data_IF_291756150710
#
_entry.id   IF_291756150710
#
_cell.length_a   1.000
_cell.length_b   1.000
_cell.length_c   1.000
_cell.angle_alpha   90.00
_cell.angle_beta   90.00
_cell.angle_gamma   90.00
#
_symmetry.space_group_name_H-M   'P 1'
#
loop_
_entity.id
_entity.type
_entity.pdbx_description
1 polymer ?
#
# COMPACT_ATOMS: atom_id res chain seq x y z
N UNK A 1 7.42 -24.71 4.21
CA UNK A 1 8.78 -23.58 4.60
C UNK A 1 8.17 -22.73 5.57
N UNK A 2 8.35 -22.18 6.89
CA UNK A 2 7.79 -21.16 7.27
C UNK A 2 8.34 -19.75 6.81
N UNK A 3 7.46 -19.34 6.05
CA UNK A 3 8.02 -17.87 5.46
C UNK A 3 8.54 -16.65 6.48
N UNK A 4 8.33 -16.86 7.33
CA UNK A 4 8.88 -16.40 8.22
C UNK A 4 9.37 -16.52 9.68
N UNK A 5 10.92 -16.38 9.31
CA UNK A 5 11.33 -16.87 11.00
C UNK A 5 10.69 -15.74 12.18
N UNK A 6 10.07 -16.11 12.40
CA UNK A 6 8.81 -14.92 13.50
C UNK A 6 10.15 -15.09 14.90
N UNK A 7 11.09 -13.83 14.45
CA UNK A 7 11.62 -13.36 15.94
C UNK A 7 11.61 -11.67 15.61
N UNK A 8 10.14 -11.34 16.38
CA UNK A 8 10.15 -10.05 16.47
C UNK A 8 11.33 -9.57 18.24
N UNK A 9 11.89 -10.57 18.19
CA UNK A 9 13.31 -10.19 19.36
C UNK A 9 13.99 -9.26 18.87
N UNK A 10 14.42 -9.59 17.34
CA UNK A 10 15.05 -8.59 16.26
C UNK A 10 14.16 -8.35 14.68
N UNK A 11 13.62 -7.17 15.04
CA UNK A 11 13.15 -6.88 13.86
C UNK A 11 14.17 -6.16 12.57
N UNK A 12 14.16 -7.29 11.61
CA UNK A 12 14.55 -7.25 10.23
C UNK A 12 13.11 -7.12 9.02
N UNK A 13 12.25 -6.88 9.16
CA UNK A 13 11.29 -6.68 8.35
C UNK A 13 11.36 -5.88 7.13
N UNK A 14 11.83 -4.77 7.73
CA UNK A 14 12.02 -3.65 6.42
C UNK A 14 13.15 -3.16 6.42
N UNK A 15 12.85 -2.02 5.46
CA UNK A 15 14.89 -1.94 4.35
C UNK A 15 15.47 -0.77 5.93
N UNK A 16 14.85 -0.09 6.92
CA UNK A 16 15.25 -0.15 8.12
C UNK A 16 16.43 -0.91 8.86
N UNK A 17 15.90 -2.14 8.59
CA UNK A 17 16.99 -2.71 9.66
C UNK A 17 17.22 -2.73 11.18
N UNK A 18 16.07 -2.31 11.35
CA UNK A 18 16.16 -1.47 13.23
C UNK A 18 17.04 -2.66 14.30
N UNK A 19 16.74 -3.63 14.03
CA UNK A 19 16.94 -4.80 14.98
C UNK A 19 16.26 -4.67 16.49
N UNK A 20 15.38 -3.47 16.25
CA UNK A 20 14.05 -3.46 17.31
C UNK A 20 13.65 -4.76 17.99
N UNK A 21 13.74 -5.17 19.24
CA UNK A 21 13.34 -5.98 20.01
C UNK A 21 11.59 -5.98 20.16
N UNK A 22 10.97 -6.25 19.23
CA UNK A 22 8.93 -5.45 19.30
C UNK A 22 9.00 -6.77 20.49
N UNK A 23 8.99 -7.85 20.87
CA UNK A 23 8.39 -9.10 22.32
C UNK A 23 8.88 -8.14 23.22
N UNK A 24 9.41 -7.44 23.80
CA UNK A 24 10.15 -6.96 24.34
C UNK A 24 9.20 -5.28 24.65
N UNK A 25 8.47 -5.04 23.41
CA UNK A 25 7.46 -3.62 23.53
C UNK A 25 8.45 -2.65 22.92
N UNK A 26 9.44 -2.87 22.22
CA UNK A 26 10.31 -1.62 21.51
C UNK A 26 9.73 -1.82 20.35
N UNK A 27 9.69 -0.27 19.70
CA UNK A 27 9.11 -0.14 18.60
C UNK A 27 10.37 0.16 17.69
N UNK A 28 10.06 -0.46 16.29
CA UNK A 28 11.01 -0.20 15.49
C UNK A 28 11.49 0.81 14.80
N UNK A 29 12.37 2.00 13.94
CA UNK A 29 11.79 3.16 13.45
C UNK A 29 10.88 3.51 12.76
N UNK A 30 9.81 2.60 12.14
CA UNK A 30 8.88 2.50 11.46
C UNK A 30 7.20 2.62 12.65
N UNK A 31 7.97 2.95 13.88
CA UNK A 31 6.99 3.11 14.91
C UNK A 31 5.89 1.98 15.27
N UNK A 32 6.16 1.04 14.87
CA UNK A 32 5.93 -0.38 15.08
C UNK A 32 5.99 -1.45 16.20
N UNK A 33 5.61 -1.94 17.35
CA UNK A 33 5.68 -3.03 18.11
C UNK A 33 5.44 -4.23 17.48
N UNK A 34 5.04 -5.26 18.28
CA UNK A 34 4.39 -6.47 18.02
C UNK A 34 3.22 -6.75 18.08
N UNK A 35 2.09 -5.44 18.79
CA UNK A 35 0.67 -5.46 18.30
C UNK A 35 0.15 -4.81 17.07
N UNK A 36 -0.27 -5.27 16.55
CA UNK A 36 -1.37 -4.71 15.19
C UNK A 36 -1.82 -3.50 15.52
N UNK A 37 -1.77 -2.85 14.74
CA UNK A 37 -2.20 -1.28 15.02
C UNK A 37 -2.73 -0.71 13.40
N UNK A 38 -4.52 -0.79 13.65
CA UNK A 38 -5.51 -0.80 12.64
C UNK A 38 -6.31 0.83 12.53
N UNK A 39 -6.22 1.77 11.50
CA UNK A 39 -6.51 2.70 12.01
C UNK A 39 -8.23 2.83 11.43
N UNK A 40 -8.53 2.18 10.04
CA UNK A 40 -10.00 1.74 9.98
C UNK A 40 -9.86 0.53 8.95
N UNK A 41 -10.79 0.02 8.71
CA UNK A 41 -11.52 -0.84 8.07
C UNK A 41 -12.71 -0.67 7.55
N UNK A 42 -13.08 -0.29 6.12
CA UNK A 42 -14.12 -0.16 5.28
C UNK A 42 -13.75 -0.04 3.50
N UNK A 43 -15.16 -0.29 3.41
CA UNK A 43 -15.06 0.36 1.33
C UNK A 43 -14.15 1.19 1.43
N UNK A 44 -13.66 1.19 -0.05
CA UNK A 44 -12.93 2.56 -0.14
C UNK A 44 -13.32 2.23 -2.03
N UNK A 45 -13.52 3.63 -2.08
CA UNK A 45 -13.99 3.78 -4.11
C UNK A 45 -13.56 4.47 -4.15
N UNK A 46 -12.12 4.75 -3.60
CA UNK A 46 -10.92 6.10 -4.80
C UNK A 46 -9.69 5.22 -4.93
N UNK A 47 -9.40 3.80 -4.87
CA UNK A 47 -8.56 3.67 -5.75
C UNK A 47 -8.84 3.49 -7.12
N UNK A 48 -7.59 2.78 -8.00
CA UNK A 48 -7.52 2.34 -10.26
C UNK A 48 -9.17 1.51 -9.40
N UNK A 49 -9.67 2.15 -10.66
CA UNK A 49 -10.57 1.39 -11.53
C UNK A 49 -10.63 -0.24 -11.47
N UNK A 50 -9.74 -1.05 -11.74
CA UNK A 50 -9.64 -2.46 -11.47
C UNK A 50 -9.20 -3.15 -10.48
N UNK A 51 -9.48 -2.25 -9.11
CA UNK A 51 -9.01 -2.09 -7.46
C UNK A 51 -10.09 -1.94 -6.70
N UNK A 52 -11.05 -0.72 -7.21
CA UNK A 52 -12.07 -0.51 -6.37
C UNK A 52 -14.04 -0.45 -7.46
N UNK A 53 -13.45 -0.44 -8.64
CA UNK A 53 -14.23 -0.81 -9.64
C UNK A 53 -15.73 0.46 -8.63
N UNK A 54 -17.33 -0.13 -9.22
CA UNK A 54 -17.99 0.81 -8.13
C UNK A 54 -18.72 0.65 -7.11
N UNK A 55 -18.16 -0.94 -6.51
CA UNK A 55 -18.39 -1.29 -5.34
C UNK A 55 -17.55 -1.10 -4.34
N UNK A 56 -16.44 -0.50 -4.20
CA UNK A 56 -15.33 -0.84 -3.68
C UNK A 56 -14.11 -2.27 -3.32
N UNK A 57 -13.06 -1.34 -3.12
CA UNK A 57 -11.82 -2.22 -2.28
C UNK A 57 -12.42 -2.25 -0.83
N UNK A 58 -11.97 -3.42 -0.30
CA UNK A 58 -12.31 -3.24 1.23
C UNK A 58 -10.48 -3.18 1.90
N UNK A 59 -10.73 -1.87 2.35
CA UNK A 59 -9.13 -1.43 2.24
C UNK A 59 -9.21 -1.80 3.73
N UNK A 60 -8.15 -2.06 4.68
CA UNK A 60 -7.51 -1.65 5.63
C UNK A 60 -6.39 -1.29 6.29
N UNK A 61 -6.56 0.44 6.56
CA UNK A 61 -5.55 0.87 7.07
C UNK A 61 -4.80 0.71 7.88
N UNK A 62 -3.53 0.52 8.11
CA UNK A 62 -2.38 -0.27 8.92
C UNK A 62 -1.85 1.32 9.51
N UNK A 63 -1.47 1.44 10.89
CA UNK A 63 -0.65 2.84 11.55
C UNK A 63 0.76 2.19 11.61
N UNK A 64 1.54 3.15 11.70
CA UNK A 64 3.19 3.33 11.27
C UNK A 64 3.88 2.81 9.80
N UNK A 65 4.65 3.57 9.69
CA UNK A 65 5.09 3.49 8.41
C UNK A 65 6.63 3.38 8.63
N UNK A 66 7.61 2.83 7.62
CA UNK A 66 8.46 2.38 7.63
C UNK A 66 9.83 3.99 7.07
N UNK A 67 8.66 4.80 6.28
CA UNK A 67 8.76 5.91 5.74
C UNK A 67 8.79 6.96 6.49
N UNK A 68 9.32 8.24 6.21
CA UNK A 68 8.97 9.53 6.93
C UNK A 68 8.72 11.09 5.84
N UNK A 69 7.62 10.41 4.91
CA UNK A 69 7.52 11.68 4.01
C UNK A 69 7.29 12.84 4.44
N UNK A 70 7.95 13.74 4.40
CA UNK A 70 7.99 15.32 4.98
C UNK A 70 6.17 15.59 4.25
N UNK A 71 5.59 14.98 3.46
CA UNK A 71 4.71 15.82 2.72
C UNK A 71 3.53 14.44 2.91
N UNK A 72 3.73 13.94 3.38
CA UNK A 72 2.62 12.96 4.03
C UNK A 72 1.53 13.17 4.32
N UNK A 73 0.48 12.40 3.42
CA UNK A 73 -1.43 13.33 3.88
C UNK A 73 -1.90 12.56 4.81
N UNK A 74 -1.27 11.26 5.24
CA UNK A 74 -1.85 10.16 5.67
C UNK A 74 -0.82 10.18 7.00
N UNK A 75 -0.12 11.11 7.68
CA UNK A 75 0.53 11.89 8.60
C UNK A 75 0.03 10.99 10.01
N UNK A 76 -1.53 11.03 10.50
CA UNK A 76 -1.96 10.64 11.53
C UNK A 76 -1.84 9.05 11.80
N UNK A 77 -1.95 8.54 11.04
CA UNK A 77 -1.62 6.92 11.00
C UNK A 77 -0.04 6.83 11.16
N UNK A 78 0.87 7.04 10.22
CA UNK A 78 1.97 6.66 9.69
C UNK A 78 3.16 7.25 10.71
N UNK A 79 2.78 8.17 11.23
CA UNK A 79 3.30 8.51 11.82
C UNK A 79 2.96 9.38 13.30
N UNK A 80 1.66 9.62 13.56
CA UNK A 80 1.24 9.35 14.23
C UNK A 80 0.49 8.71 15.27
N UNK A 81 0.77 7.69 14.22
CA UNK A 81 0.46 5.85 15.20
C UNK A 81 -1.38 5.96 15.79
N UNK A 82 -1.99 6.66 14.93
CA UNK A 82 -3.57 6.57 15.14
C UNK A 82 -3.88 5.22 14.66
N UNK A 83 -5.05 4.70 15.71
CA UNK A 83 -5.68 3.38 15.31
C UNK A 83 -5.45 2.48 16.79
N UNK A 84 -6.53 1.29 16.25
CA UNK A 84 -7.01 0.56 17.86
C UNK A 84 -5.76 -0.72 17.43
N UNK A 85 -5.75 -1.22 18.54
CA UNK A 85 -4.92 -2.58 18.59
C UNK A 85 -5.71 -3.78 18.64
N UNK A 86 -5.00 -4.77 17.61
CA UNK A 86 -5.79 -5.53 17.54
C UNK A 86 -5.26 -6.98 17.16
N UNK A 87 -5.66 -8.02 17.30
CA UNK A 87 -5.13 -9.80 17.37
C UNK A 87 -5.13 -9.92 15.93
N UNK A 88 -3.86 -10.88 15.44
CA UNK A 88 -4.27 -11.30 14.20
C UNK A 88 -5.59 -11.89 13.68
N UNK A 89 -6.23 -12.66 14.73
CA UNK A 89 -7.73 -13.29 14.68
C UNK A 89 -8.42 -11.84 14.37
N UNK A 90 -8.42 -11.10 14.64
CA UNK A 90 -9.66 -10.10 14.71
C UNK A 90 -9.25 -9.28 13.05
N UNK A 91 -8.14 -9.40 12.82
CA UNK A 91 -7.67 -9.06 11.54
C UNK A 91 -8.63 -9.78 10.70
N UNK A 92 -7.96 -11.12 10.14
CA UNK A 92 -8.81 -12.13 9.62
C UNK A 92 -10.22 -11.71 9.97
N UNK A 93 -10.90 -11.60 10.95
CA UNK A 93 -12.43 -11.63 11.22
C UNK A 93 -12.83 -9.63 9.99
N UNK A 94 -11.92 -9.02 10.13
CA UNK A 94 -11.99 -7.55 9.17
C UNK A 94 -12.50 -8.39 7.86
N UNK A 95 -11.48 -8.96 7.57
CA UNK A 95 -11.41 -9.08 6.02
C UNK A 95 -12.38 -9.95 5.46
N UNK A 96 -13.12 -10.94 5.93
CA UNK A 96 -14.29 -11.83 5.79
C UNK A 96 -15.65 -10.63 6.48
N UNK A 97 -15.63 -9.49 6.82
CA UNK A 97 -16.62 -8.78 7.25
C UNK A 97 -16.57 -7.39 5.87
N UNK A 98 -15.38 -7.43 5.26
CA UNK A 98 -15.74 -6.78 4.59
C UNK A 98 -15.89 -7.79 3.05
N UNK A 99 -15.84 -8.87 2.78
CA UNK A 99 -16.22 -9.79 1.50
C UNK A 99 -17.89 -9.88 2.18
N UNK A 100 -18.27 -9.75 3.24
CA UNK A 100 -19.87 -9.55 3.29
C UNK A 100 -20.55 -8.60 2.85
N UNK A 101 -19.55 -7.23 3.13
CA UNK A 101 -20.09 -5.73 2.72
C UNK A 101 -19.88 -6.17 1.12
N UNK A 102 -19.24 -7.29 0.46
CA UNK A 102 -19.30 -6.78 -1.18
C UNK A 102 -18.08 -6.40 -1.83
N UNK A 103 -17.25 -6.41 -0.92
CA UNK A 103 -15.47 -5.86 -1.23
C UNK A 103 -15.34 -6.63 -2.44
N UNK A 104 -14.22 -5.92 -3.76
CA UNK A 104 -14.34 -6.46 -5.11
C UNK A 104 -12.89 -7.43 -4.35
N UNK A 105 -12.11 -7.12 -3.25
CA UNK A 105 -11.13 -7.31 -3.14
C UNK A 105 -10.39 -7.04 -1.45
N UNK A 106 -9.41 -7.50 -1.14
CA UNK A 106 -8.95 -6.98 0.72
C UNK A 106 -8.23 -6.32 0.45
N UNK A 107 -7.97 -5.14 0.66
CA UNK A 107 -6.51 -4.10 0.30
C UNK A 107 -5.82 -3.90 1.83
N UNK A 108 -4.76 -4.07 1.67
CA UNK A 108 -4.21 -3.83 2.69
C UNK A 108 -3.00 -2.95 2.79
N UNK A 109 -3.22 -1.83 3.14
CA UNK A 109 -2.45 -0.50 2.90
C UNK A 109 -1.49 -0.31 4.17
N UNK A 110 -0.16 -0.24 3.36
CA UNK A 110 0.96 -0.21 4.55
C UNK A 110 1.42 -1.02 5.54
N UNK A 111 0.98 -2.63 5.04
CA UNK A 111 0.85 -3.84 5.90
C UNK A 111 2.26 -4.49 6.79
N UNK A 112 3.18 -4.14 5.72
CA UNK A 112 4.54 -5.17 5.70
C UNK A 112 5.43 -5.10 6.81
N UNK A 113 5.24 -3.99 7.15
CA UNK A 113 5.94 -3.97 9.09
C UNK A 113 5.08 -4.75 9.85
N UNK A 114 4.20 -5.45 9.66
CA UNK A 114 3.33 -6.48 10.11
C UNK A 114 3.86 -7.96 9.21
N UNK A 115 4.38 -7.41 8.41
CA UNK A 115 3.85 -9.08 7.77
C UNK A 115 3.94 -10.42 8.21
N UNK A 116 4.39 -10.89 9.27
CA UNK A 116 4.08 -12.34 9.99
C UNK A 116 2.83 -12.40 10.43
N UNK A 117 2.36 -11.66 10.78
CA UNK A 117 0.90 -11.24 11.62
C UNK A 117 0.01 -10.67 10.43
N UNK A 118 0.32 -10.59 9.41
CA UNK A 118 -0.42 -10.15 8.45
C UNK A 118 -1.09 -11.19 7.10
N UNK A 119 0.29 -12.08 6.92
CA UNK A 119 0.24 -13.44 6.32
C UNK A 119 -0.33 -14.60 7.27
N UNK A 120 -0.41 -14.76 8.81
CA UNK A 120 -1.04 -15.59 9.58
C UNK A 120 -2.72 -15.14 9.66
N UNK A 121 -2.84 -13.89 9.36
CA UNK A 121 -4.60 -13.50 9.69
C UNK A 121 -5.10 -13.69 7.74
N UNK A 122 -4.52 -13.99 6.87
CA UNK A 122 -4.79 -13.69 5.61
C UNK A 122 -4.87 -15.26 5.56
N UNK A 123 -4.04 -16.26 6.19
CA UNK A 123 -4.40 -17.64 5.99
C UNK A 123 -5.73 -18.21 7.15
N UNK A 124 -6.00 -17.34 8.21
CA UNK A 124 -7.30 -17.90 9.06
C UNK A 124 -8.17 -17.74 8.11
N UNK A 125 -8.11 -16.16 7.69
CA UNK A 125 -9.39 -16.17 6.86
C UNK A 125 -9.64 -16.83 5.60
N UNK A 126 -8.51 -17.26 5.15
CA UNK A 126 -9.16 -18.45 3.81
C UNK A 126 -9.35 -19.38 4.46
N UNK A 127 -8.38 -19.77 5.33
CA UNK A 127 -9.46 -21.50 6.30
C UNK A 127 -10.47 -20.83 6.51
N UNK A 128 -11.51 -19.88 6.73
CA UNK A 128 -12.37 -19.28 7.49
C UNK A 128 -13.67 -18.97 6.06
N UNK A 129 -13.21 -19.27 5.11
CA UNK A 129 -14.01 -18.98 3.55
C UNK A 129 -14.16 -17.30 2.67
N UNK A 130 -12.53 -16.61 3.12
CA UNK A 130 -12.33 -15.58 2.69
C UNK A 130 -12.01 -16.32 1.16
N UNK A 131 -12.50 -16.01 -0.46
CA UNK A 131 -12.39 -16.31 -1.30
C UNK A 131 -11.77 -14.64 -2.29
N UNK A 132 -11.74 -13.68 -1.70
CA UNK A 132 -11.78 -12.24 -2.36
C UNK A 132 -10.04 -11.86 -2.37
N UNK A 133 -9.71 -11.57 -4.10
CA UNK A 133 -8.17 -11.48 -4.11
C UNK A 133 -7.67 -10.46 -2.90
N UNK A 134 -6.70 -10.54 -2.75
CA UNK A 134 -5.37 -9.74 -1.79
C UNK A 134 -4.82 -8.75 -2.47
N UNK A 135 -4.59 -7.81 -2.19
CA UNK A 135 -4.30 -7.05 -2.61
C UNK A 135 -3.22 -6.17 -1.41
N UNK A 136 -1.91 -5.67 -1.75
CA UNK A 136 -0.92 -5.46 -1.06
C UNK A 136 -0.90 -3.81 -1.52
N UNK A 137 -1.59 -2.91 -0.97
CA UNK A 137 -0.73 -1.77 -1.09
C UNK A 137 -0.04 -1.15 -0.22
N UNK A 138 1.75 -0.80 -0.76
CA UNK A 138 2.56 -0.06 -0.37
C UNK A 138 3.09 0.61 -0.48
N UNK A 139 4.16 1.76 0.39
CA UNK A 139 5.05 2.60 -0.47
C UNK A 139 6.46 2.49 -0.75
N UNK A 140 6.23 0.89 -1.51
CA UNK A 140 7.57 0.30 -2.12
C UNK A 140 8.62 0.30 -1.64
N UNK A 141 8.78 0.56 -0.39
CA UNK A 141 9.97 0.21 0.48
C UNK A 141 10.00 -0.71 1.50
N UNK A 142 10.40 -1.85 0.46
CA UNK A 142 10.05 -3.20 1.36
C UNK A 142 11.34 -3.60 0.73
N UNK A 143 11.62 -5.00 1.62
CA UNK A 143 12.67 -5.66 1.31
C UNK A 143 12.18 -6.89 0.57
N UNK A 144 13.03 -7.16 -0.47
CA UNK A 144 12.35 -8.16 -1.64
C UNK A 144 12.42 -9.74 -0.88
N UNK A 145 12.77 -10.14 0.81
CA UNK A 145 12.69 -11.01 1.62
C UNK A 145 11.32 -11.04 1.91
N UNK A 146 10.69 -10.23 2.42
CA UNK A 146 9.62 -9.40 2.88
C UNK A 146 8.31 -9.70 1.81
N UNK A 147 8.64 -9.19 0.61
CA UNK A 147 7.95 -9.55 -0.51
C UNK A 147 7.65 -10.83 -0.78
N UNK A 148 8.86 -11.80 -1.02
CA UNK A 148 8.62 -13.38 -0.80
C UNK A 148 8.28 -14.23 -0.09
N UNK A 149 8.22 -13.49 0.86
CA UNK A 149 7.19 -14.02 2.04
C UNK A 149 5.85 -14.04 2.38
N UNK A 150 5.67 -12.99 1.21
CA UNK A 150 4.30 -12.65 1.39
C UNK A 150 3.50 -12.75 -0.11
N UNK A 151 4.32 -13.59 -1.17
CA UNK A 151 4.01 -14.36 -2.54
C UNK A 151 2.67 -15.38 -2.23
N UNK A 152 2.62 -16.10 -1.54
CA UNK A 152 1.68 -16.65 -1.84
C UNK A 152 0.21 -16.66 -0.68
N UNK A 153 0.55 -15.45 -0.16
CA UNK A 153 -1.10 -14.76 0.44
C UNK A 153 -1.30 -13.27 -0.43
N UNK A 154 -0.55 -12.72 -1.16
CA UNK A 154 -1.13 -11.50 -2.25
C UNK A 154 -1.30 -12.02 -3.42
N UNK A 155 -1.90 -11.42 -3.96
CA UNK A 155 -2.54 -12.03 -5.52
C UNK A 155 -2.11 -10.33 -6.28
N UNK A 156 -2.64 -9.33 -5.70
CA UNK A 156 -1.91 -8.39 -6.22
C UNK A 156 -1.58 -7.42 -6.00
N UNK A 157 -0.20 -6.63 -6.18
CA UNK A 157 0.62 -5.53 -5.89
C UNK A 157 0.02 -4.71 -6.36
N UNK A 158 0.63 -3.61 -5.24
CA UNK A 158 -0.30 -1.80 -5.27
C UNK A 158 1.02 -1.46 -5.00
N UNK A 159 2.47 -0.95 -5.32
CA UNK A 159 3.04 -0.74 -4.86
C UNK A 159 3.44 1.29 -5.00
N UNK A 160 3.88 1.81 -4.20
CA UNK A 160 4.12 3.25 -4.60
C UNK A 160 5.89 3.01 -4.98
N UNK A 161 5.60 3.80 -6.62
CA UNK A 161 7.46 4.09 -7.03
C UNK A 161 7.93 5.73 -6.36
N UNK A 162 7.94 6.53 -5.52
CA UNK A 162 8.26 7.49 -5.00
C UNK A 162 9.42 8.23 -5.77
N UNK A 163 10.70 7.48 -5.93
CA UNK A 163 11.59 8.51 -6.61
C UNK A 163 12.65 7.61 -7.47
N UNK A 164 13.38 8.34 -8.55
CA UNK A 164 14.31 7.78 -9.03
C UNK A 164 15.77 8.29 -8.13
N UNK A 165 15.42 9.59 -8.07
CA UNK A 165 16.19 10.52 -6.88
C UNK A 165 16.94 10.16 -5.88
N UNK A 166 18.21 9.36 -5.11
CA UNK A 166 18.29 9.06 -3.60
C UNK A 166 18.59 10.41 -2.90
N UNK A 167 18.90 11.08 -3.44
CA UNK A 167 18.91 12.57 -2.66
C UNK A 167 17.40 13.24 -2.20
N UNK A 168 16.08 13.12 -3.16
CA UNK A 168 15.30 13.37 -3.20
C UNK A 168 14.59 12.31 -2.04
N UNK A 169 14.45 11.38 -2.48
CA UNK A 169 14.52 10.30 -1.34
C UNK A 169 14.50 10.27 0.49
N UNK A 170 16.30 11.00 0.41
CA UNK A 170 16.97 11.20 1.63
C UNK A 170 16.00 11.99 2.31
N UNK A 171 16.10 13.28 1.60
CA UNK A 171 15.11 14.58 2.04
C UNK A 171 14.24 14.58 2.05
N UNK A 172 13.34 14.12 1.64
CA UNK A 172 11.43 14.22 1.48
C UNK A 172 11.34 13.15 2.17
N UNK A 173 11.73 11.73 2.29
CA UNK A 173 11.39 10.62 2.85
C UNK A 173 12.11 9.77 4.00
N UNK A 174 13.32 10.44 4.31
CA UNK A 174 14.41 10.19 4.74
C UNK A 174 14.96 8.74 4.98
N UNK A 175 15.27 8.57 3.45
CA UNK A 175 15.08 6.66 2.74
C UNK A 175 16.04 7.25 1.37
N UNK A 176 17.29 7.46 1.43
CA UNK A 176 18.12 7.47 1.25
C UNK A 176 18.48 6.37 -0.42
N UNK A 177 18.57 5.23 0.28
CA UNK A 177 18.28 4.13 -0.56
C UNK A 177 16.74 3.60 -1.47
N UNK A 178 15.59 4.41 -1.26
CA UNK A 178 14.84 4.17 -1.83
C UNK A 178 14.66 3.50 -3.19
N UNK A 179 15.28 4.39 -4.02
CA UNK A 179 15.19 3.92 -5.33
C UNK A 179 15.60 2.76 -5.54
N UNK A 180 16.97 2.15 -4.90
CA UNK A 180 17.31 1.05 -5.36
C UNK A 180 16.57 -0.46 -4.11
N UNK A 181 15.79 0.13 -2.79
CA UNK A 181 15.32 -0.95 -2.49
C UNK A 181 14.06 -1.01 -3.10
N UNK A 182 13.19 0.18 -3.44
CA UNK A 182 11.60 0.00 -4.47
C UNK A 182 12.09 -0.92 -5.56
N UNK A 183 13.15 -0.73 -6.43
CA UNK A 183 13.46 -0.93 -7.49
C UNK A 183 13.60 -3.03 -7.44
N UNK A 184 14.38 -3.31 -6.75
CA UNK A 184 14.40 -4.89 -5.99
C UNK A 184 13.29 -5.35 -5.50
N UNK A 185 12.17 -4.41 -4.58
CA UNK A 185 10.97 -4.88 -4.29
C UNK A 185 9.94 -5.27 -5.85
N UNK A 186 10.26 -4.26 -6.27
CA UNK A 186 9.32 -4.67 -8.15
C UNK A 186 9.91 -5.78 -8.76
N UNK A 187 11.34 -5.71 -9.15
CA UNK A 187 11.99 -6.76 -9.44
C UNK A 187 11.24 -8.34 -8.75
N UNK A 188 11.34 -8.56 -7.51
CA UNK A 188 10.77 -9.29 -6.82
C UNK A 188 8.94 -9.91 -7.21
N UNK A 189 8.46 -8.63 -6.83
CA UNK A 189 6.43 -8.74 -7.10
C UNK A 189 6.51 -9.13 -8.57
N UNK A 190 7.42 -8.73 -9.34
CA UNK A 190 7.17 -9.12 -10.94
C UNK A 190 7.56 -10.37 -10.75
N UNK A 191 8.63 -11.06 -10.26
CA UNK A 191 8.75 -12.83 -10.65
C UNK A 191 7.93 -13.62 -9.96
N UNK A 192 7.29 -13.01 -8.81
CA UNK A 192 6.04 -13.67 -8.41
C UNK A 192 4.64 -13.67 -9.15
N UNK A 193 4.29 -12.33 -10.08
CA UNK A 193 3.22 -12.28 -10.86
C UNK A 193 3.54 -13.19 -11.70
N UNK A 194 4.58 -12.87 -13.05
CA UNK A 194 5.24 -14.13 -13.89
C UNK A 194 4.73 -15.29 -13.84
N UNK A 195 4.85 -16.10 -12.48
CA UNK A 195 4.28 -17.15 -12.07
C UNK A 195 2.63 -17.72 -12.48
N UNK A 196 2.16 -16.54 -12.44
CA UNK A 196 0.56 -16.71 -12.20
C UNK A 196 0.02 -16.33 -13.47
N UNK A 197 0.42 -15.30 -14.55
CA UNK A 197 -0.29 -15.28 -15.54
C UNK A 197 0.38 -13.48 -16.02
N UNK A 198 1.40 -12.95 -15.46
CA UNK A 198 1.57 -11.54 -15.53
C UNK A 198 0.59 -10.50 -14.90
N UNK A 199 -0.69 -10.44 -15.58
CA UNK A 199 -1.75 -10.20 -15.53
C UNK A 199 -3.21 -10.64 -15.64
N UNK A 200 -4.45 -10.88 -14.74
CA UNK A 200 -5.39 -11.48 -14.96
C UNK A 200 -6.79 -10.76 -14.21
N UNK A 201 -7.34 -10.58 -14.87
CA UNK A 201 -8.58 -9.38 -14.55
C UNK A 201 -10.40 -10.66 -14.74
N UNK A 202 -10.91 -10.18 -14.03
CA UNK A 202 -11.98 -11.00 -14.20
C UNK A 202 -12.94 -10.19 -15.12
N UNK A 203 -14.46 -10.94 -15.34
CA UNK A 203 -15.32 -10.31 -16.46
C UNK A 203 -15.98 -8.45 -16.17
N UNK A 204 -15.83 -8.32 -14.95
CA UNK A 204 -16.11 -6.85 -14.62
C UNK A 204 -15.05 -5.94 -15.15
N UNK A 205 -13.84 -6.12 -15.21
CA UNK A 205 -12.91 -6.21 -15.50
C UNK A 205 -11.68 -5.42 -14.10
N UNK A 206 -12.38 -6.00 -12.58
CA UNK A 206 -11.39 -6.33 -11.61
C UNK A 206 -9.72 -6.95 -11.63
N UNK A 207 -9.26 -6.34 -11.16
CA UNK A 207 -7.72 -7.19 -11.43
C UNK A 207 -7.85 -8.31 -10.13
N UNK A 208 -7.22 -9.39 -10.11
CA UNK A 208 -7.32 -10.39 -9.15
C UNK A 208 -6.12 -11.25 -9.47
N UNK A 209 -5.03 -10.93 -10.39
CA UNK A 209 -3.72 -10.51 -10.28
C UNK A 209 -2.75 -9.48 -11.10
N UNK A 210 -1.79 -9.16 -10.41
CA UNK A 210 -1.13 -8.36 -11.95
C UNK A 210 0.07 -7.63 -10.59
N UNK A 211 0.57 -6.19 -11.17
CA UNK A 211 1.20 -4.59 -10.66
C UNK A 211 0.61 -3.72 -11.05
N UNK A 212 -0.14 -2.88 -10.16
CA UNK A 212 -0.14 -1.52 -10.63
C UNK A 212 1.13 -0.33 -9.82
N UNK A 213 1.85 0.04 -10.37
CA UNK A 213 2.73 0.62 -9.54
C UNK A 213 1.80 2.43 -9.88
N UNK A 214 2.39 3.02 -8.71
CA UNK A 214 1.67 4.53 -8.39
C UNK A 214 2.63 4.89 -8.25
N UNK A 215 2.71 6.49 -8.55
CA UNK A 215 3.34 7.56 -8.96
C UNK A 215 3.24 8.70 -8.79
N UNK A 216 3.16 9.46 -7.49
CA UNK A 216 2.56 10.53 -7.31
C UNK A 216 3.59 11.88 -7.36
N UNK A 217 2.83 12.50 -8.76
CA UNK A 217 4.09 13.64 -9.25
C UNK A 217 4.44 14.79 -7.69
N UNK A 218 5.43 15.17 -8.10
CA UNK A 218 5.91 16.16 -6.87
C UNK A 218 5.68 17.78 -7.30
N UNK A 219 5.12 18.99 -7.29
CA UNK A 219 5.26 19.85 -7.38
C UNK A 219 6.92 20.17 -7.84
N UNK A 220 7.31 20.82 -9.20
CA UNK A 220 8.61 21.18 -9.38
C UNK A 220 9.67 20.55 -9.17
N UNK A 221 9.21 18.73 -9.12
CA UNK A 221 10.04 17.38 -9.37
C UNK A 221 9.78 16.75 -10.44
N UNK A 222 9.32 17.27 -11.65
CA UNK A 222 9.01 16.68 -12.91
C UNK A 222 10.53 15.84 -13.25
N UNK A 223 11.02 16.42 -13.56
CA UNK A 223 12.53 15.74 -13.28
C UNK A 223 12.84 14.47 -13.09
N UNK A 224 12.50 14.38 -11.93
CA UNK A 224 12.82 12.70 -11.06
C UNK A 224 11.13 11.88 -11.52
N UNK A 225 10.41 12.77 -11.68
CA UNK A 225 9.13 11.96 -12.23
C UNK A 225 9.14 11.12 -13.56
N UNK A 226 9.57 11.78 -14.26
CA UNK A 226 10.13 11.15 -15.43
C UNK A 226 11.05 10.19 -15.62
N UNK A 227 12.08 10.42 -14.39
CA UNK A 227 12.96 9.73 -14.02
C UNK A 227 12.71 8.03 -13.26
N UNK A 228 11.71 8.40 -12.87
CA UNK A 228 10.86 7.30 -12.22
C UNK A 228 9.95 6.30 -13.48
N UNK A 229 9.19 6.67 -14.48
CA UNK A 229 8.80 6.21 -15.20
C UNK A 229 9.91 5.48 -16.56
N UNK A 230 10.85 6.30 -16.63
CA UNK A 230 12.04 5.60 -17.74
C UNK A 230 12.78 4.38 -17.02
N UNK A 231 12.46 4.01 -15.18
CA UNK A 231 12.90 3.16 -14.83
C UNK A 231 11.99 1.74 -14.42
N UNK A 232 10.57 2.32 -14.33
CA UNK A 232 9.54 1.44 -14.34
C UNK A 232 9.73 0.95 -15.99
N UNK A 233 9.53 1.41 -16.88
CA UNK A 233 9.72 1.30 -17.90
C UNK A 233 11.01 0.11 -18.35
N UNK A 234 12.06 0.16 -17.82
CA UNK A 234 13.43 -0.59 -18.42
C UNK A 234 12.84 -1.81 -17.38
N UNK A 235 12.03 -1.62 -16.10
CA UNK A 235 12.42 -2.78 -15.29
C UNK A 235 11.03 -4.02 -15.80
N UNK A 236 10.22 -3.82 -16.32
CA UNK A 236 8.71 -4.14 -16.32
C UNK A 236 8.21 -3.86 -17.52
N UNK A 237 8.22 -2.69 -18.71
CA UNK A 237 8.06 -2.09 -19.88
C UNK A 237 5.70 -2.34 -19.27
N UNK A 238 5.35 -3.15 -20.28
CA UNK A 238 4.03 -3.32 -20.15
C UNK A 238 3.55 -5.07 -19.24
N UNK A 239 4.53 -5.17 -18.45
CA UNK A 239 4.07 -6.38 -17.42
C UNK A 239 3.85 -5.72 -16.19
N UNK A 240 3.46 -4.50 -16.12
CA UNK A 240 2.80 -3.67 -15.30
C UNK A 240 1.77 -2.60 -15.97
N UNK A 241 1.06 -2.38 -14.93
CA UNK A 241 0.00 -1.33 -15.10
C UNK A 241 0.70 0.10 -14.40
N UNK A 242 0.42 1.38 -14.64
CA UNK A 242 0.69 2.66 -14.26
C UNK A 242 -0.45 3.21 -13.48
N UNK A 243 -0.24 4.22 -12.20
CA UNK A 243 -1.25 5.47 -12.25
C UNK A 243 -0.15 6.32 -11.50
N UNK A 244 -0.47 7.50 -12.32
CA UNK A 244 0.64 8.29 -12.24
C UNK A 244 -0.51 9.44 -11.88
N UNK A 245 -0.23 10.18 -10.41
CA UNK A 245 -1.02 10.54 -9.57
C UNK A 245 -0.97 12.51 -9.59
N UNK A 246 -2.23 12.86 -9.57
CA UNK A 246 -1.44 14.22 -9.26
C UNK A 246 -2.34 14.85 -8.03
N UNK A 247 -2.42 14.18 -7.27
CA UNK A 247 -3.10 13.71 -6.06
C UNK A 247 -2.56 14.68 -4.67
N UNK A 248 -1.47 15.36 -4.63
CA UNK A 248 -0.73 16.30 -4.27
C UNK A 248 -0.90 17.41 -3.36
N UNK A 249 -1.49 17.06 -2.60
CA UNK A 249 -2.39 18.30 -0.99
C UNK A 249 -1.24 18.28 -0.31
N UNK A 250 -0.53 19.87 -0.34
CA UNK A 250 0.52 20.44 0.61
C UNK A 250 -0.08 20.12 2.07
N UNK A 251 0.43 19.67 3.05
CA UNK A 251 0.41 19.35 4.60
C UNK A 251 0.39 21.13 5.27
N UNK A 252 0.24 21.14 6.33
CA UNK A 252 0.52 22.18 7.17
C UNK A 252 2.29 22.51 7.05
N UNK A 253 2.93 21.60 7.45
CA UNK A 253 4.37 21.72 7.30
C UNK A 253 5.27 22.35 5.93
N UNK A 254 4.41 21.12 4.84
CA UNK A 254 4.76 21.94 3.56
C UNK A 254 4.56 23.16 3.53
N UNK A 255 3.18 23.65 3.29
CA UNK A 255 2.91 25.19 3.28
C UNK A 255 3.82 26.13 4.33
N UNK A 256 4.15 25.78 5.71
CA UNK A 256 4.75 26.56 6.38
C UNK A 256 6.82 27.02 5.66
N UNK A 257 7.13 25.51 5.32
CA UNK A 257 8.44 25.67 5.14
C UNK A 257 8.25 26.39 3.45
N UNK A 258 7.18 26.88 2.61
CA UNK A 258 7.34 27.64 1.57
C UNK A 258 8.16 26.32 0.16
N UNK A 259 8.20 27.62 -0.53
CA UNK A 259 9.00 26.47 -2.33
C UNK A 259 8.18 25.40 -2.59
N UNK A 260 8.26 24.73 -3.46
CA UNK A 260 7.25 24.09 -4.70
C UNK A 260 6.59 23.07 -3.97
N UNK A 261 7.11 22.70 -2.83
CA UNK A 261 6.06 21.66 -1.77
C UNK A 261 5.06 22.19 -1.44
N UNK A 262 4.95 23.58 -1.19
CA UNK A 262 3.70 24.19 -0.81
C UNK A 262 3.02 24.74 -1.23
N UNK A 263 2.97 24.68 -2.83
CA UNK A 263 1.57 24.24 -3.77
C UNK A 263 1.19 22.92 -4.20
N UNK A 264 0.21 23.33 -4.77
CA UNK A 264 -0.37 21.85 -5.88
C UNK A 264 0.18 22.00 -7.07
N UNK A 265 0.23 20.39 -7.52
CA UNK A 265 0.94 20.30 -8.81
C UNK A 265 0.09 21.44 -10.25
N UNK A 266 0.90 22.23 -11.02
CA UNK A 266 0.07 22.54 -11.95
C UNK A 266 -0.15 21.65 -12.97
N UNK A 267 -1.15 22.16 -13.85
CA UNK A 267 -1.24 21.51 -15.58
C UNK A 267 -0.32 21.32 -15.91
N UNK A 268 0.29 21.81 -16.40
CA UNK A 268 1.85 21.50 -17.07
C UNK A 268 2.98 21.14 -16.79
N UNK A 269 2.93 20.93 -14.90
CA UNK A 269 3.42 19.63 -14.51
C UNK A 269 3.23 18.40 -14.66
N UNK A 270 1.77 18.40 -14.79
CA UNK A 270 1.52 16.73 -14.57
C UNK A 270 1.15 16.60 -15.90
N UNK A 271 0.98 17.03 -17.17
CA UNK A 271 0.72 17.07 -18.69
C UNK A 271 1.98 16.36 -19.29
N UNK A 272 3.39 17.34 -18.42
CA UNK A 272 4.69 16.61 -18.94
C UNK A 272 4.69 15.52 -18.91
N UNK A 273 4.53 14.88 -17.47
CA UNK A 273 4.76 13.51 -17.09
C UNK A 273 3.58 12.55 -17.51
N UNK A 274 2.83 12.55 -17.94
CA UNK A 274 2.06 11.84 -18.54
C UNK A 274 1.95 11.78 -20.11
N UNK A 275 2.53 12.49 -20.62
CA UNK A 275 3.03 12.89 -22.07
C UNK A 275 4.59 11.69 -22.51
N UNK A 276 5.07 12.32 -20.79
CA UNK A 276 6.44 11.22 -20.83
C UNK A 276 5.94 9.40 -20.83
N UNK A 277 5.12 9.70 -19.93
CA UNK A 277 4.69 7.66 -19.93
C UNK A 277 4.22 7.70 -21.49
N UNK A 278 3.24 8.48 -22.31
CA UNK A 278 3.04 7.55 -23.59
C UNK A 278 4.05 7.54 -24.58
N UNK A 279 4.85 8.42 -24.04
CA UNK A 279 6.13 8.39 -25.40
C UNK A 279 6.94 7.55 -25.02
N UNK A 280 7.16 6.79 -23.53
CA UNK A 280 7.69 5.14 -22.94
C UNK A 280 7.01 4.04 -23.93
N UNK A 281 5.59 4.32 -24.24
CA UNK A 281 4.58 3.34 -24.68
C UNK A 281 3.87 2.80 -23.46
N UNK A 282 4.01 2.86 -22.32
CA UNK A 282 2.61 2.43 -21.43
C UNK A 282 1.44 2.51 -21.93
N UNK A 283 0.91 1.12 -22.16
CA UNK A 283 -0.43 1.08 -22.24
C UNK A 283 -1.17 1.10 -22.08
N UNK A 284 -1.43 1.08 -20.77
CA UNK A 284 -2.49 0.85 -19.82
C UNK A 284 -1.87 1.57 -18.38
N UNK A 285 -2.23 3.01 -18.63
CA UNK A 285 -2.06 4.17 -17.65
C UNK A 285 -3.47 4.48 -17.14
N UNK A 286 -3.53 4.95 -15.47
CA UNK A 286 -4.13 5.47 -14.40
C UNK A 286 -4.06 7.04 -14.53
N UNK A 287 -4.83 8.01 -14.71
CA UNK A 287 -4.62 9.32 -14.46
C UNK A 287 -5.80 10.25 -13.80
N UNK A 288 -5.51 10.96 -13.36
CA UNK A 288 -7.05 12.16 -12.56
C UNK A 288 -7.28 13.37 -13.36
N UNK A 289 -8.36 13.20 -13.68
CA UNK A 289 -8.38 14.66 -14.42
C UNK A 289 -8.46 15.69 -13.90
N UNK A 290 -8.29 17.28 -14.09
CA UNK A 290 -7.65 18.19 -13.45
C UNK A 290 -8.68 18.83 -12.37
N UNK A 291 -8.45 18.98 -10.88
CA UNK A 291 -9.49 19.44 -9.73
C UNK A 291 -9.65 19.09 -9.06
N UNK A 292 -8.48 18.16 -8.87
CA UNK A 292 -8.78 16.96 -7.81
C UNK A 292 -8.40 17.58 -6.27
N UNK A 293 -7.92 19.00 -6.00
CA UNK A 293 -7.05 19.31 -5.15
C UNK A 293 -8.26 19.81 -3.91
N UNK A 294 -9.32 20.01 -4.38
CA UNK A 294 -10.55 20.20 -3.97
C UNK A 294 -11.26 19.16 -2.97
N UNK A 295 -10.94 18.05 -3.16
CA UNK A 295 -11.43 17.07 -2.50
C UNK A 295 -10.42 16.48 -1.48
N UNK A 296 -10.74 15.85 -0.04
CA UNK A 296 -9.74 15.18 0.67
C UNK A 296 -9.92 13.81 0.30
N UNK A 297 -9.13 12.96 -0.54
CA UNK A 297 -8.77 11.72 -0.56
C UNK A 297 -8.45 10.99 0.34
N UNK A 298 -7.84 11.72 1.20
CA UNK A 298 -7.47 11.24 2.97
C UNK A 298 -8.70 10.44 3.36
N UNK A 299 -9.27 9.32 3.96
CA UNK A 299 -10.32 8.93 4.65
C UNK A 299 -9.97 9.63 5.91
N UNK A 300 -11.45 9.60 6.58
CA UNK A 300 -11.30 10.12 8.07
C UNK A 300 -11.15 8.63 8.72
N UNK A 301 -9.62 9.22 9.54
CA UNK A 301 -9.36 8.03 10.25
C UNK A 301 -9.87 8.46 11.96
N UNK A 302 -10.93 7.11 12.11
CA UNK A 302 -11.80 7.23 13.15
C UNK A 302 -12.38 5.66 13.91
N UNK A 303 -11.04 4.95 12.79
CA UNK A 303 -11.45 3.24 13.97
C UNK A 303 -12.49 2.99 13.36
N UNK A 304 -13.22 3.09 12.28
CA UNK A 304 -14.24 2.47 11.26
C UNK A 304 -14.16 0.93 11.40
N UNK A 305 -14.63 0.33 11.35
CA UNK A 305 -14.60 -1.08 11.22
C UNK A 305 -13.82 -1.91 11.92
N UNK A 306 -12.53 -1.65 12.65
CA UNK A 306 -11.46 -1.88 13.47
C UNK A 306 -11.70 -2.69 14.67
N UNK A 307 -12.79 -2.59 15.67
CA UNK A 307 -13.50 -2.72 16.78
C UNK A 307 -14.80 -4.04 16.62
N UNK A 308 -14.45 -5.16 16.83
CA UNK A 308 -15.83 -6.02 16.57
C UNK A 308 -15.39 -7.62 17.30
N UNK A 309 -15.78 -8.69 17.02
CA UNK A 309 -15.94 -10.07 17.53
C UNK A 309 -14.27 -10.52 16.70
N UNK A 310 -13.19 -11.47 17.92
CA UNK A 310 -12.59 -12.38 16.67
C UNK A 310 -13.19 -13.47 16.25
N UNK A 311 -12.44 -14.15 15.25
CA UNK A 311 -13.06 -15.14 14.27
C UNK A 311 -13.32 -15.99 14.69
N UNK A 312 -13.02 -16.79 16.03
CA UNK A 312 -13.67 -17.46 16.50
C UNK A 312 -15.15 -17.34 16.69
N UNK A 313 -15.86 -16.13 16.66
CA UNK A 313 -16.60 -15.60 17.30
C UNK A 313 -17.68 -15.07 16.31
N UNK A 314 -17.11 -14.43 15.05
CA UNK A 314 -17.45 -14.33 13.67
C UNK A 314 -18.27 -15.70 13.30
N UNK A 315 -17.58 -16.37 13.03
CA UNK A 315 -17.72 -17.92 12.95
C UNK A 315 -18.66 -18.67 13.82
N UNK A 316 -18.76 -18.47 14.91
CA UNK A 316 -20.23 -18.84 15.83
C UNK A 316 -21.64 -18.36 15.69
N UNK A 317 -21.70 -16.77 14.99
CA UNK A 317 -22.25 -15.75 14.69
C UNK A 317 -22.73 -16.27 13.18
N UNK A 318 -22.08 -16.07 12.73
CA UNK A 318 -22.52 -16.21 11.02
C UNK A 318 -23.62 -17.62 10.95
N UNK A 319 -22.91 -18.79 11.29
CA UNK A 319 -23.38 -20.23 11.67
C UNK A 319 -24.83 -20.11 12.18
N UNK A 320 -25.58 -19.15 12.70
CA UNK A 320 -26.66 -18.98 13.37
C UNK A 320 -27.41 -17.93 12.55
N UNK A 321 -27.44 -17.46 11.35
CA UNK A 321 -28.05 -16.96 10.97
C UNK A 321 -28.57 -17.41 9.55
N UNK A 322 -27.33 -18.32 9.42
CA UNK A 322 -28.07 -19.43 8.34
C UNK A 322 -28.69 -20.29 8.87
N UNK A 323 -29.13 -21.13 9.98
CA UNK A 323 -30.26 -21.61 10.26
C UNK A 323 -31.50 -21.15 10.41
#
# INVERSE_FOLDING_TARGET
>A
MQAFSHSYESCHLCPRNCGANRVAGKRGLCGANATLRIARSALHFWEEPPISGEVGSGAIFFSSCPLRCVFCQNQQISQGNFGHEVTTQRLAAMMLELQEQGALNINLVTALHYAPQVHDAVLMARDAGLSLPIVCNTSGYELASTVRAMGDVVDVWLPDFKYASNMLAGTLSGAQDYPQVAAAALEEMLNQVRQHGTRVTDEDGSLTTGIIVRHLVLPGHTDDSCAVLDKLWELAGNDIDISVMNQYTPNAHCRAAGGNLARALTNEEYELVLDHADDLGFERMWWQQGGTVSESFVPEFDATGVDGPELSSFLAYSSRQER
#
